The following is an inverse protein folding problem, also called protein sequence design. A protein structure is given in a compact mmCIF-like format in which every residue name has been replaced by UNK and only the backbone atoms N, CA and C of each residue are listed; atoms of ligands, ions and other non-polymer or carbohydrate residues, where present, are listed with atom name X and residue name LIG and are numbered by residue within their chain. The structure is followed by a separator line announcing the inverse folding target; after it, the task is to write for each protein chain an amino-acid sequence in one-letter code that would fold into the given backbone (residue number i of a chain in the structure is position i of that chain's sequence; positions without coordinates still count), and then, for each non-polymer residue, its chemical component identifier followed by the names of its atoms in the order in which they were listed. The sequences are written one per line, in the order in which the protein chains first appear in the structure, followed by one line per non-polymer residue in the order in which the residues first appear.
data_IF_774169023106
#
_entry.id   IF_774169023106
#
_cell.length_a   1.000
_cell.length_b   1.000
_cell.length_c   1.000
_cell.angle_alpha   90.00
_cell.angle_beta   90.00
_cell.angle_gamma   90.00
#
_symmetry.space_group_name_H-M   'P 1'
#
loop_
_entity.id
_entity.type
_entity.pdbx_description
1 polymer ?
#
# COMPACT_ATOMS: atom_id res chain seq x y z
N UNK A 1 -26.48 -20.08 -26.19
CA UNK A 1 -26.21 -19.23 -24.66
C UNK A 1 -24.95 -18.72 -24.11
N UNK A 2 -24.46 -17.72 -24.80
CA UNK A 2 -23.39 -17.48 -24.18
C UNK A 2 -23.32 -16.41 -23.00
N UNK A 3 -22.58 -17.22 -22.18
CA UNK A 3 -22.46 -17.15 -20.57
C UNK A 3 -21.41 -15.42 -20.81
N UNK A 4 -21.99 -14.77 -20.65
CA UNK A 4 -21.41 -13.25 -20.63
C UNK A 4 -20.49 -13.54 -19.23
N UNK A 5 -19.31 -13.99 -18.83
CA UNK A 5 -18.31 -13.99 -17.61
C UNK A 5 -18.68 -12.59 -17.35
N UNK A 6 -19.61 -11.92 -15.85
CA UNK A 6 -19.35 -11.24 -15.18
C UNK A 6 -18.10 -10.79 -14.48
N UNK A 7 -17.67 -10.09 -15.31
CA UNK A 7 -16.02 -9.06 -14.83
C UNK A 7 -16.51 -8.88 -12.95
N UNK A 8 -15.63 -9.58 -12.06
CA UNK A 8 -16.27 -9.49 -10.79
C UNK A 8 -15.83 -7.81 -10.51
N UNK A 9 -17.44 -7.16 -10.01
CA UNK A 9 -17.63 -5.35 -9.99
C UNK A 9 -16.25 -5.46 -8.91
N UNK A 10 -15.29 -4.47 -9.37
CA UNK A 10 -14.12 -3.88 -8.76
C UNK A 10 -14.83 -2.58 -8.08
N UNK A 11 -15.17 -2.74 -6.82
CA UNK A 11 -15.03 -1.74 -5.97
C UNK A 11 -14.20 -0.53 -5.51
N UNK A 12 -14.84 0.59 -6.16
CA UNK A 12 -14.07 2.20 -6.21
C UNK A 12 -14.44 2.84 -4.82
N UNK A 13 -13.75 3.09 -4.21
CA UNK A 13 -14.06 3.91 -2.59
C UNK A 13 -13.47 3.78 -1.88
N UNK A 14 -12.88 4.49 -0.65
CA UNK A 14 -12.09 4.76 0.50
C UNK A 14 -12.40 3.07 1.72
N UNK A 15 -11.72 2.24 1.22
CA UNK A 15 -12.09 1.05 1.83
C UNK A 15 -11.26 0.59 2.88
N UNK A 16 -11.62 0.74 4.18
CA UNK A 16 -10.18 0.02 5.19
C UNK A 16 -9.49 -1.09 4.89
N UNK A 17 -8.38 -1.61 4.86
CA UNK A 17 -7.54 -2.80 4.79
C UNK A 17 -6.69 -2.82 6.27
N UNK A 18 -6.11 -3.75 6.36
CA UNK A 18 -4.64 -4.25 7.25
C UNK A 18 -3.80 -4.02 6.33
N UNK A 19 -3.06 -3.28 6.90
CA UNK A 19 -1.63 -3.50 6.82
C UNK A 19 -0.37 -3.59 7.72
N UNK A 20 0.70 -4.41 7.46
CA UNK A 20 1.87 -4.74 8.52
C UNK A 20 3.24 -4.73 7.50
N UNK A 21 4.31 -4.38 8.64
CA UNK A 21 4.23 -3.77 9.92
C UNK A 21 2.97 -2.18 9.96
N UNK A 22 3.33 -1.60 10.97
CA UNK A 22 2.39 -0.36 11.03
C UNK A 22 3.18 0.70 11.12
N UNK A 23 4.38 0.71 11.13
CA UNK A 23 5.10 0.73 10.89
C UNK A 23 6.55 1.20 10.30
N UNK A 24 7.61 1.46 9.68
CA UNK A 24 8.78 1.37 8.96
C UNK A 24 9.73 2.04 9.66
N UNK A 25 10.99 2.11 9.30
CA UNK A 25 12.04 2.49 10.16
C UNK A 25 13.68 2.67 9.45
N UNK A 26 13.71 3.56 8.38
CA UNK A 26 15.09 3.15 8.20
C UNK A 26 15.79 4.42 8.73
N UNK A 27 17.08 3.41 8.75
CA UNK A 27 18.72 4.17 9.11
C UNK A 27 19.60 4.60 7.91
N UNK A 28 20.16 5.82 8.37
CA UNK A 28 21.03 6.35 7.01
C UNK A 28 22.09 5.52 6.84
N UNK A 29 22.40 5.10 7.95
CA UNK A 29 23.82 4.30 7.81
C UNK A 29 23.97 2.77 7.50
N UNK A 30 22.40 2.37 7.73
CA UNK A 30 22.23 0.98 7.61
C UNK A 30 21.72 0.32 6.52
N UNK A 31 22.32 0.60 5.49
CA UNK A 31 21.60 -0.12 4.43
C UNK A 31 21.03 -0.99 4.05
N UNK A 32 20.78 -2.17 5.27
CA UNK A 32 19.59 -3.06 4.80
C UNK A 32 18.26 -3.04 5.24
N UNK A 33 18.60 -1.77 6.28
CA UNK A 33 17.21 -1.40 6.25
C UNK A 33 16.66 0.01 5.26
N UNK A 34 17.15 -0.20 4.06
CA UNK A 34 16.58 0.82 3.42
C UNK A 34 15.61 0.25 2.41
N UNK A 35 15.75 -1.19 2.06
CA UNK A 35 14.28 -1.68 1.56
C UNK A 35 13.60 -2.66 2.54
N UNK A 36 12.20 -2.38 2.50
CA UNK A 36 11.24 -3.05 3.56
C UNK A 36 10.18 -3.09 2.61
N UNK A 37 9.63 -4.51 3.53
CA UNK A 37 8.35 -4.95 3.17
C UNK A 37 7.11 -4.60 3.58
N UNK A 38 5.95 -3.87 3.23
CA UNK A 38 4.68 -3.60 3.91
C UNK A 38 3.85 -4.51 3.04
N UNK A 39 3.70 -5.64 4.28
CA UNK A 39 2.38 -6.62 3.39
C UNK A 39 0.78 -5.63 3.79
N UNK A 40 0.26 -5.65 2.78
CA UNK A 40 -1.47 -5.91 2.46
C UNK A 40 -2.48 -6.64 2.75
N UNK A 41 -3.54 -6.53 3.57
CA UNK A 41 -4.35 -7.60 3.48
C UNK A 41 -6.08 -7.19 3.10
N UNK A 42 -6.33 -7.70 2.43
CA UNK A 42 -7.59 -7.69 2.08
C UNK A 42 -8.82 -8.65 2.55
N UNK A 43 -9.53 -7.49 3.47
CA UNK A 43 -10.43 -8.64 4.34
C UNK A 43 -12.02 -9.11 3.68
N UNK A 44 -12.33 -8.32 2.40
CA UNK A 44 -12.79 -8.66 1.35
C UNK A 44 -13.49 -9.45 0.43
N UNK A 45 -14.61 -10.27 0.37
CA UNK A 45 -14.72 -11.11 -0.91
C UNK A 45 -14.86 -10.87 -1.69
N UNK A 46 -14.20 -9.60 -1.88
CA UNK A 46 -14.40 -9.15 -3.50
C UNK A 46 -12.86 -8.33 -3.48
N UNK A 47 -12.52 -8.58 -4.89
CA UNK A 47 -10.77 -7.59 -5.50
C UNK A 47 -10.90 -6.56 -5.08
N UNK A 48 -9.45 -5.72 -4.44
CA UNK A 48 -9.62 -4.72 -4.63
C UNK A 48 -8.41 -4.25 -5.25
N UNK A 49 -8.48 -2.78 -5.92
CA UNK A 49 -7.58 -2.03 -6.71
C UNK A 49 -6.92 -1.24 -5.63
N UNK A 50 -5.59 -1.45 -5.55
CA UNK A 50 -5.22 0.07 -4.55
C UNK A 50 -4.03 1.01 -5.27
N UNK A 51 -4.29 1.85 -4.91
CA UNK A 51 -2.94 2.83 -5.28
C UNK A 51 -2.26 3.66 -4.02
N UNK A 52 -1.01 3.06 -3.84
CA UNK A 52 -0.18 3.62 -2.39
C UNK A 52 0.05 5.22 -2.60
N UNK A 53 0.04 5.85 -1.72
CA UNK A 53 0.07 7.38 -1.89
C UNK A 53 1.61 7.85 -0.71
N UNK A 54 2.06 8.42 -1.01
CA UNK A 54 3.66 9.01 -1.01
C UNK A 54 3.53 10.45 -0.14
N UNK A 55 3.59 10.99 0.76
CA UNK A 55 3.38 11.79 1.19
C UNK A 55 4.99 12.67 1.00
N UNK A 56 6.08 12.32 0.91
CA UNK A 56 7.40 12.59 0.48
C UNK A 56 7.62 11.96 -0.72
N UNK A 57 7.52 12.39 -1.42
CA UNK A 57 7.50 11.05 -2.96
C UNK A 57 9.68 11.69 -3.24
N UNK A 58 9.77 12.52 -3.00
CA UNK A 58 11.13 12.75 -3.16
C UNK A 58 12.37 12.01 -2.45
N UNK A 59 11.68 11.13 -1.45
CA UNK A 59 12.25 10.66 0.17
C UNK A 59 11.99 9.30 -0.18
N UNK A 60 11.18 8.50 -0.81
CA UNK A 60 10.30 7.39 -0.69
C UNK A 60 10.46 6.63 -2.40
N UNK A 61 10.86 5.82 -2.93
CA UNK A 61 10.26 4.72 -4.17
C UNK A 61 9.47 4.02 -3.31
N UNK A 62 8.01 3.77 -3.76
CA UNK A 62 7.34 2.86 -3.42
C UNK A 62 7.18 2.21 -4.93
N UNK A 63 8.18 0.86 -5.08
CA UNK A 63 8.07 -0.31 -5.85
C UNK A 63 6.58 -0.82 -6.02
N UNK A 64 6.32 -0.78 -6.98
CA UNK A 64 4.42 -1.23 -7.10
C UNK A 64 3.56 -0.08 -6.56
N UNK A 65 3.68 1.17 -6.56
CA UNK A 65 2.62 2.39 -5.98
C UNK A 65 1.30 1.55 -6.38
N UNK A 66 0.87 1.09 -7.57
CA UNK A 66 -0.76 0.79 -7.96
C UNK A 66 -0.64 -1.13 -8.12
N UNK A 67 -1.97 -1.38 -7.58
CA UNK A 67 -2.18 -2.93 -8.18
C UNK A 67 -3.58 -3.32 -7.77
N UNK A 68 -3.76 -4.57 -7.69
CA UNK A 68 -5.06 -5.38 -7.35
C UNK A 68 -4.51 -6.10 -6.17
N UNK A 69 -5.44 -6.38 -5.24
CA UNK A 69 -5.33 -7.50 -4.44
C UNK A 69 -6.65 -8.78 -4.10
N UNK A 70 -6.45 -10.07 -4.24
CA UNK A 70 -7.43 -10.94 -4.20
C UNK A 70 -8.20 -10.62 -3.02
N UNK A 71 -9.53 -11.57 -3.11
CA UNK A 71 -10.42 -11.41 -1.78
C UNK A 71 -9.77 -12.60 -0.73
N UNK A 72 -9.52 -12.27 0.66
CA UNK A 72 -8.96 -12.70 1.50
C UNK A 72 -7.15 -13.20 1.33
N UNK A 73 -6.93 -12.39 0.63
CA UNK A 73 -5.73 -12.33 0.24
C UNK A 73 -4.60 -10.89 0.62
N UNK A 74 -3.26 -11.63 0.33
CA UNK A 74 -2.19 -10.76 0.81
C UNK A 74 -1.31 -9.99 -0.26
N UNK A 75 -0.85 -8.92 -0.55
CA UNK A 75 0.22 -8.36 -1.03
C UNK A 75 1.58 -7.84 -0.55
N UNK A 76 2.60 -8.19 -0.97
CA UNK A 76 3.60 -7.45 -0.35
C UNK A 76 4.33 -6.04 -1.35
N UNK A 77 4.29 -4.86 -0.67
CA UNK A 77 4.49 -3.57 -0.88
C UNK A 77 6.10 -3.84 -0.93
N UNK A 78 7.06 -3.55 -1.53
CA UNK A 78 8.55 -3.31 -1.17
C UNK A 78 8.33 -1.76 -1.26
N UNK A 79 9.04 -1.55 -0.36
CA UNK A 79 9.86 0.54 0.16
C UNK A 79 10.91 0.39 -0.03
N UNK A 80 11.60 1.68 -0.53
CA UNK A 80 12.58 1.58 -0.76
C UNK A 80 12.99 3.42 -0.08
N UNK A 81 13.89 3.34 0.70
CA UNK A 81 14.32 4.42 0.90
C UNK A 81 15.88 5.13 0.43
N UNK A 82 16.13 4.52 -0.54
CA UNK A 82 17.43 5.21 -0.96
C UNK A 82 18.06 6.07 -1.72
N UNK A 83 16.82 6.98 -1.29
CA UNK A 83 17.17 8.54 -1.58
C UNK A 83 17.13 9.68 -0.47
N UNK A 84 17.19 8.84 0.81
CA UNK A 84 17.21 10.24 1.81
C UNK A 84 17.90 9.59 3.39
N UNK A 85 18.66 10.37 3.89
CA UNK A 85 19.10 9.83 5.52
C UNK A 85 18.26 10.20 6.58
N UNK A 86 16.95 10.31 6.36
CA UNK A 86 16.21 10.55 7.40
C UNK A 86 14.26 10.68 7.29
N UNK A 87 13.91 9.70 7.90
CA UNK A 87 12.30 9.25 7.79
C UNK A 87 11.56 8.97 9.10
N UNK A 88 10.96 9.98 9.04
CA UNK A 88 10.02 9.64 9.83
C UNK A 88 8.91 9.65 8.98
N UNK A 89 8.06 8.07 8.94
CA UNK A 89 6.70 7.99 8.19
C UNK A 89 5.59 9.08 9.49
N UNK A 90 5.46 10.01 9.49
CA UNK A 90 4.39 10.76 10.17
C UNK A 90 3.40 9.85 9.77
N UNK A 91 2.12 9.68 10.88
CA UNK A 91 1.16 8.94 11.09
C UNK A 91 0.07 9.58 10.69
N UNK A 92 -0.09 8.95 9.29
CA UNK A 92 -1.45 9.60 8.17
C UNK A 92 -2.24 8.97 8.70
N UNK A 93 -3.11 9.43 9.52
CA UNK A 93 -4.63 9.78 10.01
C UNK A 93 -5.15 9.81 8.44
N UNK A 94 -5.35 8.92 8.06
CA UNK A 94 -6.83 9.04 6.56
C UNK A 94 -7.90 10.05 7.40
N UNK A 95 -7.92 11.14 6.92
CA UNK A 95 -8.62 12.04 7.63
C UNK A 95 -10.01 12.11 6.77
N UNK A 96 -11.49 12.12 7.02
CA UNK A 96 -12.72 12.34 6.33
C UNK A 96 -12.71 13.83 5.86
N UNK A 97 -12.33 13.60 4.19
CA UNK A 97 -12.45 14.70 3.72
C UNK A 97 -13.99 15.30 4.14
N UNK A 98 -13.62 16.95 4.86
CA UNK A 98 -14.45 17.84 5.10
C UNK A 98 -15.38 18.35 4.07
N UNK A 99 -16.87 18.02 3.80
CA UNK A 99 -17.87 18.78 3.20
C UNK A 99 -17.40 19.26 1.98
#
# INVERSE_FOLDING_TARGET
MHQQKRQPELVEGNLPVFVFPTELIFYADDQSTHKQVLTLYNPYEFALKFKVLCTTPNKYVVVDAAGAVKPQCCVDLILDARGCQHVVLDRQQLHPGSR
#
